data_IF_988315243299
#
_entry.id   IF_988315243299
#
_cell.length_a   1.000
_cell.length_b   1.000
_cell.length_c   1.000
_cell.angle_alpha   90.00
_cell.angle_beta   90.00
_cell.angle_gamma   90.00
#
_symmetry.space_group_name_H-M   'P 1'
#
loop_
_entity.id
_entity.type
_entity.pdbx_description
1 polymer ?
#
# COMPACT_ATOMS: atom_id res chain seq x y z
N UNK A 1 -8.62 -21.39 13.49
CA UNK A 1 -10.53 -21.64 13.15
C UNK A 1 -10.76 -20.04 13.12
N UNK A 2 -10.28 -19.34 12.93
CA UNK A 2 -10.99 -17.90 12.65
C UNK A 2 -10.34 -17.30 10.99
N UNK A 3 -8.86 -17.96 10.86
CA UNK A 3 -8.34 -18.09 9.20
C UNK A 3 -9.21 -18.14 8.77
N UNK A 4 -9.80 -19.41 8.57
CA UNK A 4 -11.02 -20.01 7.53
C UNK A 4 -11.90 -19.19 7.41
N UNK A 5 -12.72 -18.32 8.46
CA UNK A 5 -13.81 -17.95 8.05
C UNK A 5 -13.82 -16.29 7.75
N UNK A 6 -12.27 -15.89 7.52
CA UNK A 6 -12.13 -15.10 6.32
C UNK A 6 -11.98 -15.00 4.98
N UNK A 7 -11.10 -15.62 4.77
CA UNK A 7 -11.26 -16.44 3.42
C UNK A 7 -12.32 -16.97 3.22
N UNK A 8 -13.44 -17.44 3.43
CA UNK A 8 -15.37 -17.52 3.00
C UNK A 8 -15.66 -16.12 2.73
N UNK A 9 -15.28 -15.06 3.63
CA UNK A 9 -16.31 -14.18 3.82
C UNK A 9 -15.28 -12.78 2.40
N UNK A 10 -14.19 -13.34 2.08
CA UNK A 10 -13.32 -12.67 1.09
C UNK A 10 -14.10 -12.72 -0.49
N UNK A 11 -14.29 -14.65 -0.12
CA UNK A 11 -14.91 -15.36 -1.43
C UNK A 11 -16.50 -15.03 -1.86
N UNK A 12 -16.96 -14.45 -0.65
CA UNK A 12 -18.65 -14.24 -0.68
C UNK A 12 -18.70 -12.90 -1.49
N UNK A 13 -18.26 -12.20 -1.03
CA UNK A 13 -18.16 -10.89 -1.74
C UNK A 13 -17.69 -10.95 -3.66
N UNK A 14 -17.18 -12.16 -3.85
CA UNK A 14 -16.77 -11.79 -4.94
C UNK A 14 -17.71 -12.70 -6.12
N UNK A 15 -18.72 -13.45 -5.35
CA UNK A 15 -19.68 -14.30 -5.67
C UNK A 15 -20.92 -13.35 -6.08
N UNK A 16 -21.09 -12.47 -5.12
CA UNK A 16 -22.35 -11.56 -5.60
C UNK A 16 -22.21 -10.20 -6.65
N UNK A 17 -21.03 -10.41 -7.05
CA UNK A 17 -20.66 -9.23 -8.19
C UNK A 17 -20.44 -9.78 -9.65
N UNK A 18 -21.19 -11.08 -9.98
CA UNK A 18 -21.02 -11.77 -11.02
C UNK A 18 -22.11 -11.38 -12.01
N UNK A 19 -22.97 -10.77 -11.79
CA UNK A 19 -24.04 -10.66 -12.71
C UNK A 19 -24.81 -9.17 -13.58
N UNK A 20 -23.66 -8.10 -13.82
CA UNK A 20 -24.15 -7.40 -14.73
C UNK A 20 -22.92 -6.38 -15.25
N UNK A 21 -22.84 -6.15 -16.27
CA UNK A 21 -21.61 -5.68 -17.14
C UNK A 21 -20.15 -5.87 -17.05
N UNK A 22 -19.83 -6.47 -18.34
CA UNK A 22 -18.34 -6.87 -18.90
C UNK A 22 -17.42 -6.15 -18.83
N UNK A 23 -17.41 -4.69 -17.46
CA UNK A 23 -16.30 -4.16 -17.35
C UNK A 23 -15.12 -5.13 -16.65
N UNK A 24 -14.03 -4.58 -17.75
CA UNK A 24 -12.92 -5.25 -17.23
C UNK A 24 -12.52 -5.12 -16.00
N UNK A 25 -12.28 -6.32 -15.29
CA UNK A 25 -11.80 -6.59 -13.99
C UNK A 25 -10.34 -7.22 -14.08
N UNK A 26 -9.37 -6.87 -13.26
CA UNK A 26 -8.10 -7.30 -13.25
C UNK A 26 -7.95 -7.35 -11.76
N UNK A 27 -7.34 -8.86 -11.58
CA UNK A 27 -7.36 -9.58 -10.29
C UNK A 27 -6.01 -9.71 -10.18
N UNK A 28 -4.59 -9.36 -9.12
CA UNK A 28 -3.61 -9.93 -9.23
C UNK A 28 -3.05 -10.49 -7.42
N UNK A 29 -2.45 -11.41 -7.30
CA UNK A 29 -2.41 -12.13 -6.14
C UNK A 29 -0.37 -12.18 -6.74
N UNK A 30 -0.20 -11.57 -5.55
CA UNK A 30 1.48 -11.39 -5.42
C UNK A 30 2.00 -11.91 -4.51
N UNK A 31 2.56 -12.93 -4.17
CA UNK A 31 3.14 -13.52 -2.66
C UNK A 31 4.72 -13.51 -2.70
N UNK A 32 5.26 -12.65 -2.14
CA UNK A 32 6.67 -12.64 -2.06
C UNK A 32 7.20 -12.89 -0.72
N UNK A 33 8.27 -13.98 -0.57
CA UNK A 33 8.86 -15.22 0.18
C UNK A 33 10.95 -14.55 0.65
N UNK A 34 11.29 -13.84 1.83
CA UNK A 34 12.34 -14.28 2.37
C UNK A 34 13.06 -14.79 3.56
N UNK A 35 13.81 -15.08 2.98
CA UNK A 35 14.52 -16.16 4.13
C UNK A 35 16.20 -15.16 4.83
N UNK A 36 15.66 -14.62 5.99
CA UNK A 36 16.65 -13.59 6.48
C UNK A 36 17.64 -14.45 7.53
N UNK A 37 19.17 -14.03 7.35
CA UNK A 37 19.64 -14.47 8.44
C UNK A 37 20.84 -13.77 8.26
N UNK A 38 21.46 -13.77 9.59
CA UNK A 38 23.00 -13.02 10.33
C UNK A 38 23.89 -13.61 10.76
N UNK A 39 23.63 -15.07 10.39
CA UNK A 39 24.82 -16.09 10.91
C UNK A 39 25.22 -16.43 12.46
N UNK A 40 24.63 -15.17 12.98
CA UNK A 40 24.98 -15.18 14.23
C UNK A 40 23.96 -14.63 15.24
N UNK A 41 23.09 -14.23 15.18
CA UNK A 41 21.79 -14.05 16.44
C UNK A 41 20.56 -15.06 15.79
N UNK A 42 20.51 -15.35 14.51
CA UNK A 42 19.42 -16.31 14.33
C UNK A 42 19.17 -16.13 12.66
N UNK A 43 17.98 -16.95 12.24
CA UNK A 43 17.21 -16.77 11.48
C UNK A 43 15.56 -16.20 11.29
N UNK A 44 15.18 -15.94 10.13
CA UNK A 44 13.30 -15.95 10.00
C UNK A 44 13.27 -16.38 8.74
N UNK A 45 12.09 -16.43 7.94
CA UNK A 45 10.74 -16.17 7.06
C UNK A 45 10.41 -14.99 7.38
N UNK A 46 10.44 -13.99 6.01
CA UNK A 46 9.35 -13.16 6.15
C UNK A 46 8.58 -13.54 4.85
N UNK A 47 6.97 -13.13 4.94
CA UNK A 47 6.24 -13.52 3.93
C UNK A 47 5.45 -12.94 3.92
N UNK A 48 4.91 -12.04 2.41
CA UNK A 48 4.10 -10.99 1.98
C UNK A 48 3.20 -11.79 1.02
N UNK A 49 1.98 -11.44 1.48
CA UNK A 49 0.80 -11.45 0.37
C UNK A 49 0.06 -10.22 -0.11
N UNK A 50 -0.03 -10.31 -1.72
CA UNK A 50 -0.54 -8.85 -1.66
C UNK A 50 -1.38 -8.89 -2.42
N UNK A 51 -2.99 -8.36 -2.35
CA UNK A 51 -3.83 -8.84 -3.61
C UNK A 51 -4.16 -7.64 -4.72
N UNK A 52 -4.24 -7.64 -5.48
CA UNK A 52 -4.82 -6.07 -6.32
C UNK A 52 -6.07 -6.62 -7.06
N UNK A 53 -7.33 -5.75 -6.88
CA UNK A 53 -8.19 -6.09 -7.72
C UNK A 53 -8.50 -4.49 -8.18
N UNK A 54 -8.97 -4.57 -9.47
CA UNK A 54 -9.47 -3.59 -10.23
C UNK A 54 -10.21 -3.42 -10.90
N UNK A 55 -11.31 -2.82 -11.02
CA UNK A 55 -12.51 -2.42 -11.44
C UNK A 55 -13.00 -1.68 -12.68
N UNK A 56 -13.07 -1.48 -13.57
CA UNK A 56 -13.15 -0.55 -14.61
C UNK A 56 -14.61 -0.12 -14.50
N UNK A 57 -15.12 0.99 -14.24
CA UNK A 57 -16.55 1.48 -14.62
C UNK A 57 -16.46 2.08 -15.73
N UNK A 58 -17.16 1.61 -17.12
CA UNK A 58 -16.62 2.55 -18.11
C UNK A 58 -15.28 2.72 -18.64
N UNK A 59 -15.25 4.17 -19.35
CA UNK A 59 -14.02 4.49 -20.06
C UNK A 59 -13.19 4.97 -18.45
N UNK A 60 -13.58 6.13 -17.87
CA UNK A 60 -13.12 6.98 -17.37
C UNK A 60 -12.99 7.08 -15.87
N UNK A 61 -14.00 5.71 -14.78
CA UNK A 61 -13.60 5.46 -13.50
C UNK A 61 -13.05 3.96 -13.37
N UNK A 62 -12.21 3.65 -12.30
CA UNK A 62 -11.68 3.04 -12.17
C UNK A 62 -11.97 2.75 -10.44
N UNK A 63 -12.47 1.88 -10.01
CA UNK A 63 -12.28 1.16 -8.36
C UNK A 63 -11.14 0.25 -8.29
N UNK A 64 -10.03 0.97 -7.33
CA UNK A 64 -9.08 0.07 -6.87
C UNK A 64 -9.15 -0.12 -5.66
N UNK A 65 -8.72 -1.65 -5.25
CA UNK A 65 -8.45 -1.87 -4.02
C UNK A 65 -7.21 -2.63 -3.99
N UNK A 66 -6.41 -2.69 -3.05
CA UNK A 66 -5.30 -3.49 -2.96
C UNK A 66 -5.15 -3.99 -1.19
N UNK A 67 -4.22 -4.83 -0.85
CA UNK A 67 -4.58 -4.84 0.34
C UNK A 67 -3.27 -5.80 0.38
N UNK A 68 -2.86 -6.23 1.45
CA UNK A 68 -1.42 -6.24 2.31
C UNK A 68 -1.93 -7.87 3.56
N UNK A 69 -0.92 -8.78 3.83
CA UNK A 69 -1.00 -9.63 4.80
C UNK A 69 0.73 -9.88 4.76
N UNK A 70 1.28 -9.83 6.13
CA UNK A 70 2.56 -10.07 6.56
C UNK A 70 2.71 -10.82 7.63
N UNK A 71 3.71 -12.00 7.21
CA UNK A 71 3.73 -13.10 8.69
C UNK A 71 4.75 -13.37 8.39
N UNK A 72 5.69 -13.17 9.66
CA UNK A 72 7.14 -13.42 10.34
C UNK A 72 7.18 -14.96 11.42
N UNK A 73 7.81 -15.36 10.97
CA UNK A 73 8.48 -16.54 11.88
C UNK A 73 9.23 -16.27 13.33
N UNK A 74 10.02 -15.20 13.22
CA UNK A 74 10.23 -14.36 14.60
C UNK A 74 10.16 -13.19 14.42
N UNK A 75 10.18 -12.36 15.80
CA UNK A 75 10.16 -11.22 15.79
C UNK A 75 11.72 -10.27 16.44
N UNK A 76 12.48 -11.56 16.15
CA UNK A 76 14.12 -11.11 15.97
C UNK A 76 14.51 -9.83 14.92
N UNK A 77 15.36 -8.84 15.74
CA UNK A 77 15.62 -8.06 14.93
C UNK A 77 17.18 -8.24 14.92
N UNK A 78 17.70 -8.98 13.41
CA UNK A 78 18.73 -9.36 12.52
C UNK A 78 19.59 -8.51 12.57
N UNK A 79 19.44 -6.86 12.17
CA UNK A 79 19.73 -6.04 11.75
C UNK A 79 19.27 -4.83 12.83
N UNK A 80 20.27 -3.89 13.70
CA UNK A 80 20.29 -3.11 14.91
C UNK A 80 20.62 -1.41 14.22
N UNK A 81 19.75 -1.47 13.12
CA UNK A 81 19.71 -0.07 12.88
C UNK A 81 17.99 0.51 11.84
N UNK A 82 18.18 2.04 11.94
CA UNK A 82 17.62 2.50 11.40
C UNK A 82 16.41 2.24 10.62
N UNK A 83 17.14 1.28 9.09
CA UNK A 83 16.45 0.40 8.36
C UNK A 83 16.49 -1.02 8.69
N UNK A 84 15.09 -1.37 8.74
CA UNK A 84 15.19 -3.03 8.70
C UNK A 84 15.77 -3.58 7.42
N UNK A 85 16.16 -5.34 7.96
CA UNK A 85 16.64 -5.84 6.68
C UNK A 85 15.88 -5.97 5.24
N UNK A 86 14.60 -5.35 5.09
CA UNK A 86 13.64 -6.01 3.98
C UNK A 86 12.73 -4.62 3.83
N UNK A 87 12.44 -4.33 3.01
CA UNK A 87 11.08 -3.00 2.84
C UNK A 87 9.85 -3.93 2.89
N UNK A 88 9.88 -5.34 2.94
CA UNK A 88 8.41 -6.38 3.30
C UNK A 88 8.34 -6.68 5.00
N UNK A 89 9.40 -6.54 5.52
CA UNK A 89 9.54 -6.59 6.87
C UNK A 89 8.91 -5.63 7.87
N UNK A 90 7.99 -6.43 8.40
CA UNK A 90 6.79 -6.16 9.56
C UNK A 90 6.42 -6.71 10.39
N UNK A 91 5.94 -6.19 11.70
CA UNK A 91 5.00 -7.12 12.66
C UNK A 91 4.04 -8.15 11.82
N UNK A 92 3.40 -9.67 12.31
CA UNK A 92 2.49 -10.17 11.78
C UNK A 92 1.15 -9.22 11.77
N UNK A 93 1.02 -8.72 10.65
CA UNK A 93 0.20 -8.35 10.43
C UNK A 93 -1.14 -9.00 9.10
N UNK A 94 -1.95 -9.19 10.00
CA UNK A 94 -3.24 -10.26 8.87
C UNK A 94 -3.95 -9.60 7.90
N UNK A 95 -3.98 -8.30 7.55
CA UNK A 95 -4.87 -7.93 6.98
C UNK A 95 -4.59 -5.91 7.06
N UNK A 96 -3.87 -5.79 5.95
CA UNK A 96 -4.37 -3.64 6.13
C UNK A 96 -4.51 -3.44 4.90
N UNK A 97 -5.17 -2.66 4.42
CA UNK A 97 -4.92 -1.90 3.31
C UNK A 97 -4.47 -0.95 2.14
N UNK A 98 -3.83 -1.18 1.39
CA UNK A 98 -2.92 -0.33 0.79
C UNK A 98 -3.36 0.61 -0.14
N UNK A 99 -4.32 0.15 -0.79
CA UNK A 99 -5.20 0.94 -1.60
C UNK A 99 -6.66 0.52 -1.14
N UNK A 100 -8.00 1.75 -1.87
CA UNK A 100 -9.29 1.35 -1.42
C UNK A 100 -9.37 3.10 -2.13
N UNK A 101 -10.13 3.49 -3.58
CA UNK A 101 -10.20 4.16 -3.86
C UNK A 101 -11.18 4.21 -5.19
N UNK A 102 -11.00 5.42 -5.58
CA UNK A 102 -11.90 5.76 -6.73
C UNK A 102 -10.61 6.39 -8.11
N UNK A 103 -10.96 6.42 -8.99
CA UNK A 103 -9.59 7.07 -10.17
C UNK A 103 -10.46 7.19 -10.76
N UNK A 104 -10.40 8.58 -11.22
CA UNK A 104 -11.17 9.08 -12.42
C UNK A 104 -10.33 9.61 -13.79
N UNK A 105 -10.03 9.01 -14.66
CA UNK A 105 -9.05 9.47 -15.96
C UNK A 105 -10.44 10.84 -16.96
N UNK A 106 -9.22 12.01 -17.32
CA UNK A 106 -9.80 12.94 -17.79
C UNK A 106 -8.55 13.02 -18.80
N UNK A 107 -8.66 12.94 -20.34
CA UNK A 107 -7.40 13.12 -21.12
C UNK A 107 -5.96 12.27 -20.66
N UNK A 108 -5.28 13.59 -20.67
CA UNK A 108 -4.04 13.00 -20.09
C UNK A 108 -4.08 13.36 -18.67
N UNK A 109 -4.94 13.31 -18.10
CA UNK A 109 -4.70 13.62 -16.15
C UNK A 109 -5.72 12.37 -15.62
N UNK A 110 -5.34 12.48 -14.43
CA UNK A 110 -5.97 11.40 -13.75
C UNK A 110 -6.07 11.63 -12.23
N UNK A 111 -6.95 11.81 -11.34
CA UNK A 111 -7.47 12.05 -9.70
C UNK A 111 -7.97 10.26 -9.23
N UNK A 112 -6.99 10.29 -8.61
CA UNK A 112 -7.44 9.33 -7.36
C UNK A 112 -7.82 9.87 -5.99
N UNK A 113 -9.23 9.23 -5.57
CA UNK A 113 -9.71 9.72 -3.99
C UNK A 113 -9.91 8.56 -3.29
N UNK A 114 -9.92 8.63 -2.18
CA UNK A 114 -9.89 6.98 -1.16
C UNK A 114 -8.38 7.25 -0.55
N UNK A 115 -8.13 5.90 0.29
CA UNK A 115 -7.26 5.76 0.91
C UNK A 115 -5.82 5.04 -0.07
N UNK A 116 -4.81 5.37 0.24
CA UNK A 116 -3.62 5.39 -0.22
C UNK A 116 -2.25 5.26 0.71
N UNK A 117 -0.93 4.45 0.34
CA UNK A 117 -0.12 4.27 0.37
C UNK A 117 0.88 4.66 -0.04
N UNK A 118 1.74 5.72 0.20
CA UNK A 118 2.55 6.36 -0.40
C UNK A 118 3.86 5.76 -1.51
N UNK A 119 4.10 4.82 -0.68
CA UNK A 119 5.07 3.68 -2.02
C UNK A 119 4.12 2.96 -3.56
N UNK A 120 2.92 3.09 -3.37
CA UNK A 120 2.27 3.00 -4.62
C UNK A 120 2.70 3.79 -5.81
N UNK A 121 3.05 5.57 -5.54
CA UNK A 121 3.09 6.31 -6.24
C UNK A 121 4.86 6.98 -6.02
N UNK A 122 5.10 6.78 -5.06
CA UNK A 122 6.68 8.06 -5.05
C UNK A 122 7.94 6.68 -4.54
N UNK A 123 8.71 7.26 -4.46
CA UNK A 123 10.18 6.36 -4.15
C UNK A 123 10.51 5.26 -4.85
N UNK A 124 9.93 5.15 -5.96
CA UNK A 124 9.82 3.95 -6.36
C UNK A 124 10.64 4.12 -8.37
N UNK A 125 11.35 2.99 -8.37
CA UNK A 125 11.97 3.02 -10.17
C UNK A 125 11.90 1.62 -10.37
N UNK A 126 11.94 1.28 -12.11
CA UNK A 126 11.61 0.51 -12.73
C UNK A 126 12.85 -0.61 -12.13
N UNK A 127 13.96 0.05 -11.91
CA UNK A 127 15.17 -0.44 -11.23
C UNK A 127 14.92 -1.32 -9.87
N UNK A 128 14.59 -0.37 -8.76
CA UNK A 128 14.61 -0.63 -7.40
C UNK A 128 13.35 -1.35 -6.91
N UNK A 129 12.13 -1.62 -7.71
CA UNK A 129 11.78 -2.54 -7.43
C UNK A 129 11.43 -3.85 -7.75
N UNK A 130 12.81 -4.23 -8.41
CA UNK A 130 13.13 -5.58 -8.45
C UNK A 130 13.34 -5.58 -7.07
N UNK A 131 13.96 -5.07 -5.80
CA UNK A 131 14.45 -5.67 -4.90
C UNK A 131 13.42 -5.21 -3.35
N UNK A 132 13.97 -5.87 -2.55
CA UNK A 132 13.07 -5.74 -1.34
C UNK A 132 14.02 -5.48 -0.64
N UNK A 133 15.47 -4.86 -1.15
CA UNK A 133 16.34 -4.37 0.37
C UNK A 133 15.39 -3.63 0.70
N UNK A 134 15.94 -2.73 2.12
CA UNK A 134 14.98 -1.51 2.40
C UNK A 134 15.55 -0.18 2.40
N UNK A 135 16.69 -0.33 1.60
CA UNK A 135 17.54 0.68 0.49
C UNK A 135 17.08 1.10 -0.41
N UNK A 136 15.92 0.33 -1.00
CA UNK A 136 15.32 0.49 -2.53
C UNK A 136 13.84 1.15 -1.99
N UNK A 137 13.67 1.24 -0.89
CA UNK A 137 11.95 2.13 -0.51
C UNK A 137 12.45 3.43 -0.19
N UNK A 138 11.56 4.05 0.41
CA UNK A 138 11.31 5.53 0.77
C UNK A 138 12.56 5.71 2.21
N UNK A 139 12.78 6.85 1.51
CA UNK A 139 14.13 7.62 2.46
C UNK A 139 14.15 7.28 3.93
N UNK A 140 15.08 6.83 4.84
CA UNK A 140 14.64 6.78 6.57
C UNK A 140 14.65 8.10 7.20
N UNK A 141 15.27 9.02 6.63
CA UNK A 141 15.12 10.48 7.13
C UNK A 141 13.12 10.61 6.94
N UNK A 142 12.62 10.25 5.83
CA UNK A 142 11.19 10.73 6.15
C UNK A 142 10.73 9.26 6.75
N UNK A 143 10.40 8.31 6.33
CA UNK A 143 9.59 7.13 6.92
C UNK A 143 10.52 7.01 8.55
N UNK A 144 11.16 7.35 9.33
CA UNK A 144 11.70 7.20 10.47
C UNK A 144 11.43 8.67 11.58
N UNK A 145 11.31 9.93 10.74
CA UNK A 145 10.68 10.55 11.78
C UNK A 145 9.31 11.20 11.47
N UNK A 146 8.46 10.85 10.37
CA UNK A 146 7.29 11.08 10.36
C UNK A 146 5.90 9.68 10.39
N UNK A 147 5.34 10.07 10.93
CA UNK A 147 3.96 8.70 11.07
C UNK A 147 3.46 9.11 9.98
N UNK A 148 3.87 9.09 8.48
CA UNK A 148 2.98 9.30 7.29
C UNK A 148 2.48 7.75 6.63
N UNK A 149 1.92 8.10 5.59
CA UNK A 149 1.43 6.37 5.19
C UNK A 149 2.52 6.06 4.20
N UNK A 150 2.99 5.06 4.78
CA UNK A 150 4.39 4.26 4.28
C UNK A 150 3.90 3.09 4.63
N UNK A 151 4.32 2.37 3.78
CA UNK A 151 3.77 0.62 3.97
C UNK A 151 4.23 0.00 5.48
N UNK A 152 3.94 -0.41 6.30
CA UNK A 152 2.40 -1.02 6.03
C UNK A 152 1.38 -0.28 6.14
N UNK A 153 0.95 0.76 6.35
CA UNK A 153 0.37 1.84 6.89
C UNK A 153 -0.17 2.77 5.37
N UNK A 154 -1.51 3.23 5.30
CA UNK A 154 -2.13 3.76 4.62
C UNK A 154 -2.83 4.97 5.06
N UNK A 155 -3.23 6.06 4.49
CA UNK A 155 -3.88 7.09 4.68
C UNK A 155 -4.98 7.53 3.67
N UNK A 156 -6.42 8.31 4.49
CA UNK A 156 -7.28 9.13 3.62
C UNK A 156 -6.40 10.09 2.50
N UNK A 157 -6.63 10.38 1.25
CA UNK A 157 -5.98 11.16 0.44
C UNK A 157 -6.58 11.57 -0.73
N UNK A 158 -6.12 12.30 -1.84
CA UNK A 158 -6.04 12.10 -2.84
C UNK A 158 -4.59 12.94 -3.70
N UNK A 159 -4.46 11.67 -4.86
CA UNK A 159 -3.02 11.81 -5.82
C UNK A 159 -3.96 12.37 -7.44
N UNK A 160 -3.11 13.36 -7.66
CA UNK A 160 -3.35 13.72 -9.01
C UNK A 160 -2.42 13.56 -9.68
N UNK A 161 -2.41 12.80 -10.93
CA UNK A 161 -1.88 12.58 -11.98
C UNK A 161 -1.58 13.41 -13.72
N UNK A 162 -1.13 14.08 -14.17
CA UNK A 162 -0.80 15.15 -15.72
C UNK A 162 0.00 14.25 -16.02
N UNK A 163 0.33 14.32 -17.14
CA UNK A 163 1.12 13.55 -18.32
C UNK A 163 0.96 15.01 -19.59
N UNK A 164 1.63 15.97 -19.68
CA UNK A 164 1.97 17.25 -21.09
C UNK A 164 3.13 17.05 -21.67
N UNK A 165 3.20 15.92 -22.80
CA UNK A 165 4.51 15.40 -23.44
C UNK A 165 5.36 14.76 -22.93
N UNK A 166 6.36 15.43 -22.53
CA UNK A 166 7.33 14.40 -22.68
C UNK A 166 7.02 14.60 -20.46
N UNK A 167 6.34 15.50 -19.86
CA UNK A 167 6.47 16.23 -18.68
C UNK A 167 5.60 15.39 -17.74
N UNK A 168 6.27 14.64 -16.70
CA UNK A 168 4.93 14.07 -15.99
C UNK A 168 5.11 14.48 -14.08
N UNK A 169 3.86 15.33 -13.97
CA UNK A 169 3.91 15.99 -12.50
C UNK A 169 2.79 14.51 -11.98
N UNK A 170 2.75 14.38 -10.75
CA UNK A 170 2.18 13.92 -10.06
C UNK A 170 2.26 14.48 -8.53
N UNK A 171 0.92 15.10 -7.71
CA UNK A 171 0.63 15.82 -6.49
C UNK A 171 -0.16 14.91 -5.88
N UNK A 172 0.03 14.80 -4.28
CA UNK A 172 -0.98 13.87 -3.40
C UNK A 172 -0.62 14.99 -2.34
N UNK A 173 -2.18 14.84 -1.62
CA UNK A 173 -2.23 14.82 -0.03
C UNK A 173 -2.74 14.51 0.36
N UNK A 174 -2.29 14.17 1.96
CA UNK A 174 -2.68 13.11 2.65
C UNK A 174 -3.14 13.55 3.88
N UNK A 175 -3.86 12.59 4.63
CA UNK A 175 -3.67 12.73 6.36
C UNK A 175 -2.31 12.88 6.25
N UNK A 176 -2.04 13.03 7.30
CA UNK A 176 -0.60 13.84 8.14
C UNK A 176 -0.27 12.31 8.92
N UNK A 177 -1.08 11.21 9.08
CA UNK A 177 -0.89 10.15 9.86
C UNK A 177 -1.42 8.73 8.98
N UNK A 178 -0.50 7.86 8.44
CA UNK A 178 -0.71 6.06 8.37
C UNK A 178 -1.52 5.73 9.10
N UNK A 179 -2.27 4.61 8.99
CA UNK A 179 -2.63 3.55 9.95
C UNK A 179 -3.15 2.93 9.18
N UNK A 180 -3.15 1.03 10.03
CA UNK A 180 -3.24 -0.01 9.22
C UNK A 180 -4.92 -0.97 10.27
N UNK A 181 -4.87 0.05 11.09
CA UNK A 181 -6.00 -0.40 11.83
C UNK A 181 -7.48 -0.05 11.47
N UNK A 182 -8.44 -0.92 11.76
CA UNK A 182 -10.01 -0.76 11.08
C UNK A 182 -11.04 0.26 11.97
N UNK A 183 -10.36 0.27 13.16
CA UNK A 183 -11.22 0.66 14.37
C UNK A 183 -10.28 1.67 15.38
N UNK A 184 -11.27 2.58 15.95
CA UNK A 184 -10.59 3.32 17.34
C UNK A 184 -9.96 4.46 16.33
N UNK A 185 -8.80 4.84 17.26
CA UNK A 185 -8.30 6.16 16.75
C UNK A 185 -6.85 5.93 15.80
N UNK A 186 -6.48 4.75 15.99
CA UNK A 186 -5.84 3.73 14.63
C UNK A 186 -6.44 3.51 13.66
N UNK A 187 -7.65 3.94 13.28
CA UNK A 187 -8.24 3.50 12.15
C UNK A 187 -7.77 4.54 10.69
N UNK A 188 -8.00 3.29 9.55
CA UNK A 188 -7.21 3.51 8.24
C UNK A 188 -8.04 4.90 7.02
N UNK A 189 -9.57 4.94 8.02
CA UNK A 189 -10.79 5.56 7.38
C UNK A 189 -10.90 6.65 8.29
N UNK A 190 -9.57 7.49 9.37
CA UNK A 190 -9.47 8.64 9.82
C UNK A 190 -9.26 9.71 8.81
N UNK A 191 -10.02 10.63 8.92
CA UNK A 191 -9.22 12.18 8.30
C UNK A 191 -9.44 12.99 9.30
N UNK A 192 -8.41 13.76 9.81
CA UNK A 192 -8.45 14.36 11.26
C UNK A 192 -7.15 15.77 10.92
N UNK A 193 -7.36 16.38 9.87
CA UNK A 193 -6.01 16.99 10.04
C UNK A 193 -5.44 17.63 10.88
N UNK A 194 -6.52 18.45 11.61
CA UNK A 194 -6.43 19.12 13.32
C UNK A 194 -5.07 18.20 13.88
N UNK A 195 -5.50 16.72 14.02
CA UNK A 195 -4.13 16.43 14.92
C UNK A 195 -3.59 15.65 14.72
N UNK A 196 -3.28 15.05 13.29
CA UNK A 196 -2.83 14.35 12.14
C UNK A 196 -1.84 15.26 11.19
N UNK A 197 -2.09 16.55 10.92
CA UNK A 197 -1.18 17.17 10.50
C UNK A 197 -1.69 17.23 8.82
N UNK A 198 -1.39 17.42 7.93
CA UNK A 198 -1.76 17.07 6.58
C UNK A 198 -0.12 16.88 5.83
N UNK A 199 0.28 15.73 4.46
CA UNK A 199 1.04 15.53 4.13
C UNK A 199 1.03 15.82 2.95
N UNK A 200 1.67 17.01 2.14
CA UNK A 200 1.88 16.81 0.67
C UNK A 200 3.19 16.48 0.11
N UNK A 201 3.11 15.95 -1.25
CA UNK A 201 3.96 15.95 -1.61
C UNK A 201 3.99 15.80 -3.16
N UNK A 202 4.94 16.23 -4.13
CA UNK A 202 4.88 16.88 -5.34
C UNK A 202 6.13 15.89 -6.25
N UNK A 203 6.15 15.43 -7.74
CA UNK A 203 6.72 15.08 -8.24
C UNK A 203 6.85 15.66 -9.78
N UNK A 204 7.86 15.59 -10.25
CA UNK A 204 8.21 16.32 -11.53
C UNK A 204 8.85 15.28 -12.33
N UNK A 205 8.99 14.58 -13.30
CA UNK A 205 9.78 13.90 -14.46
C UNK A 205 9.70 14.43 -15.38
#
# INVERSE_FOLDING_TARGET
MIVKRFVLCAAMVMVTFTNHYLAAQDFNLTYTTEFQTDFRKGAKWVNLLRTDFLQSLGNSVNIEVASISVARTSDKKLVDDLQVYSNIEEENLPLALAILGINWHVGASSLFVGIRNLNEDYFNSPCTSLFTNSSCGIFPTLSANYPIANYPVASVGMDYKLKLGNWHMETSIYNGTGYNMFVGKENVFRFCPKTDGILSITSLN
#
